data_IF_227267986213
#
_entry.id   IF_227267986213
#
_cell.length_a   1.000
_cell.length_b   1.000
_cell.length_c   1.000
_cell.angle_alpha   90.00
_cell.angle_beta   90.00
_cell.angle_gamma   90.00
#
_symmetry.space_group_name_H-M   'P 1'
#
loop_
_entity.id
_entity.type
_entity.pdbx_description
1 polymer ?
#
# COMPACT_ATOMS: atom_id res chain seq x y z
N UNK A 1 -43.49 -48.79 -51.71
CA UNK A 1 -43.45 -47.64 -52.17
C UNK A 1 -42.41 -47.50 -50.73
N UNK A 2 -40.73 -47.54 -50.67
CA UNK A 2 -40.16 -47.44 -49.61
C UNK A 2 -40.13 -45.68 -49.43
N UNK A 3 -40.46 -45.77 -48.25
CA UNK A 3 -40.43 -44.64 -47.34
C UNK A 3 -39.56 -44.85 -46.44
N UNK A 4 -38.01 -44.09 -47.42
CA UNK A 4 -36.76 -43.40 -46.34
C UNK A 4 -37.25 -43.19 -45.30
N UNK A 5 -37.08 -43.45 -43.88
CA UNK A 5 -37.62 -42.43 -42.99
C UNK A 5 -35.82 -41.80 -42.84
N UNK A 6 -36.04 -40.69 -42.85
CA UNK A 6 -34.19 -39.99 -43.09
C UNK A 6 -34.17 -39.39 -41.71
N UNK A 7 -33.37 -40.57 -41.17
CA UNK A 7 -32.65 -41.21 -40.11
C UNK A 7 -31.63 -39.70 -39.45
N UNK A 8 -31.44 -39.28 -40.71
CA UNK A 8 -30.64 -37.57 -39.83
C UNK A 8 -31.17 -37.02 -39.72
N UNK A 9 -32.39 -36.64 -39.93
CA UNK A 9 -33.15 -35.30 -39.83
C UNK A 9 -33.59 -35.23 -38.44
N UNK A 10 -34.41 -36.24 -37.90
CA UNK A 10 -34.70 -36.66 -36.31
C UNK A 10 -34.05 -36.50 -35.32
N UNK A 11 -32.51 -37.20 -35.98
CA UNK A 11 -31.90 -37.58 -35.06
C UNK A 11 -31.09 -35.63 -34.46
N UNK A 12 -31.02 -34.66 -35.78
CA UNK A 12 -30.76 -33.78 -35.82
C UNK A 12 -31.41 -32.44 -35.26
N UNK A 13 -32.86 -33.01 -35.14
CA UNK A 13 -33.72 -31.95 -34.61
C UNK A 13 -33.38 -32.67 -32.86
N UNK A 14 -33.50 -33.64 -32.65
CA UNK A 14 -33.22 -33.98 -31.19
C UNK A 14 -31.85 -33.42 -30.53
N UNK A 15 -30.96 -33.21 -31.19
CA UNK A 15 -29.64 -32.80 -30.90
C UNK A 15 -29.67 -31.39 -30.34
N UNK A 16 -30.85 -30.52 -31.53
CA UNK A 16 -30.54 -29.26 -31.12
C UNK A 16 -32.32 -29.21 -29.92
N UNK A 17 -33.30 -29.64 -30.02
CA UNK A 17 -33.94 -29.31 -29.06
C UNK A 17 -32.94 -29.82 -27.71
N UNK A 18 -32.48 -31.03 -27.15
CA UNK A 18 -31.39 -31.22 -26.35
C UNK A 18 -30.72 -30.17 -26.17
N UNK A 19 -29.64 -29.57 -27.08
CA UNK A 19 -29.18 -28.43 -26.68
C UNK A 19 -29.42 -27.16 -26.36
N UNK A 20 -30.51 -26.67 -26.75
CA UNK A 20 -31.28 -25.98 -26.20
C UNK A 20 -31.96 -25.74 -24.86
N UNK A 21 -32.17 -27.22 -24.52
CA UNK A 21 -32.89 -27.76 -23.28
C UNK A 21 -31.73 -27.33 -21.84
N UNK A 22 -30.85 -28.11 -22.40
CA UNK A 22 -29.25 -28.47 -21.73
C UNK A 22 -28.89 -26.59 -21.48
N UNK A 23 -28.89 -25.93 -22.49
CA UNK A 23 -28.55 -24.43 -22.62
C UNK A 23 -29.19 -23.40 -21.87
N UNK A 24 -30.73 -24.20 -21.64
CA UNK A 24 -31.55 -22.84 -20.61
C UNK A 24 -31.46 -23.47 -19.22
N UNK A 25 -31.05 -24.83 -19.12
CA UNK A 25 -31.00 -25.38 -17.76
C UNK A 25 -29.27 -25.03 -17.12
N UNK A 26 -28.47 -24.94 -18.21
CA UNK A 26 -27.08 -24.02 -17.72
C UNK A 26 -27.45 -22.74 -17.73
N UNK A 27 -28.32 -21.34 -18.10
CA UNK A 27 -28.56 -20.52 -18.23
C UNK A 27 -28.90 -20.52 -16.64
N UNK A 28 -30.07 -21.16 -16.04
CA UNK A 28 -30.64 -20.77 -14.90
C UNK A 28 -30.28 -21.17 -13.68
N UNK A 29 -28.89 -22.53 -14.00
CA UNK A 29 -28.06 -22.59 -12.94
C UNK A 29 -26.79 -21.76 -12.87
N UNK A 30 -26.63 -20.77 -13.84
CA UNK A 30 -25.65 -19.97 -13.66
C UNK A 30 -26.15 -18.93 -13.15
N UNK A 31 -27.74 -18.29 -13.24
CA UNK A 31 -28.48 -17.43 -12.31
C UNK A 31 -28.79 -17.73 -11.24
N UNK A 32 -28.98 -18.92 -10.21
CA UNK A 32 -28.87 -19.04 -9.18
C UNK A 32 -27.61 -19.26 -8.45
N UNK A 33 -26.80 -19.55 -9.08
CA UNK A 33 -25.01 -19.10 -9.17
C UNK A 33 -24.78 -17.63 -8.55
N UNK A 34 -25.22 -17.12 -9.27
CA UNK A 34 -24.64 -15.65 -9.54
C UNK A 34 -25.72 -14.62 -8.50
N UNK A 35 -26.96 -15.25 -7.98
CA UNK A 35 -27.91 -14.55 -7.75
C UNK A 35 -27.37 -14.75 -5.61
N UNK A 36 -27.22 -16.35 -5.59
CA UNK A 36 -27.35 -17.16 -4.21
C UNK A 36 -25.41 -16.90 -4.27
N UNK A 37 -24.49 -16.72 -4.74
CA UNK A 37 -23.26 -16.69 -4.30
C UNK A 37 -22.49 -16.79 -3.70
N UNK A 38 -22.93 -15.26 -2.44
CA UNK A 38 -23.10 -14.23 -1.53
C UNK A 38 -24.32 -14.58 -1.01
N UNK A 39 -24.17 -14.87 0.42
CA UNK A 39 -25.29 -14.60 1.42
C UNK A 39 -24.95 -14.40 2.82
N UNK A 40 -25.38 -13.60 3.67
CA UNK A 40 -25.81 -12.99 5.02
C UNK A 40 -26.66 -13.80 5.49
N UNK A 41 -26.76 -14.65 6.46
CA UNK A 41 -27.10 -15.39 7.43
C UNK A 41 -27.33 -14.68 8.98
N UNK A 42 -28.25 -14.24 9.18
CA UNK A 42 -28.50 -14.01 10.74
C UNK A 42 -29.46 -14.70 11.75
N UNK A 43 -30.06 -15.81 11.04
CA UNK A 43 -30.23 -16.93 11.62
C UNK A 43 -30.01 -18.30 11.33
N UNK A 44 -29.49 -19.12 11.46
CA UNK A 44 -29.63 -20.49 11.51
C UNK A 44 -30.24 -21.09 10.55
N UNK A 45 -32.03 -20.83 10.79
CA UNK A 45 -33.17 -21.23 10.20
C UNK A 45 -33.18 -21.03 8.61
N UNK A 46 -32.74 -19.33 8.38
CA UNK A 46 -32.63 -18.98 7.21
C UNK A 46 -31.82 -19.80 6.40
N UNK A 47 -30.57 -20.27 6.63
CA UNK A 47 -29.58 -20.69 6.12
C UNK A 47 -30.19 -22.53 5.84
N UNK A 48 -30.70 -23.07 6.97
CA UNK A 48 -31.46 -24.21 6.46
C UNK A 48 -32.57 -24.69 5.91
N UNK A 49 -33.51 -23.45 5.68
CA UNK A 49 -34.98 -23.68 4.56
C UNK A 49 -34.43 -22.80 3.22
N UNK A 50 -33.28 -21.89 3.21
CA UNK A 50 -32.70 -21.92 1.67
C UNK A 50 -32.87 -22.80 0.70
N UNK A 51 -34.05 -22.19 -0.11
CA UNK A 51 -34.05 -23.16 -1.58
C UNK A 51 -32.82 -22.85 -2.32
N UNK A 52 -32.04 -22.51 -2.26
CA UNK A 52 -30.59 -22.67 -3.43
C UNK A 52 -29.69 -22.46 -2.12
N UNK A 53 -29.59 -23.40 -0.99
CA UNK A 53 -28.51 -23.41 -0.44
C UNK A 53 -27.42 -24.47 -0.70
N UNK A 54 -27.36 -25.26 -1.86
CA UNK A 54 -26.34 -25.69 -2.29
C UNK A 54 -25.56 -25.41 -3.10
N UNK A 55 -26.01 -24.01 -3.81
CA UNK A 55 -25.13 -22.93 -4.52
C UNK A 55 -24.42 -21.64 -4.13
N UNK A 56 -24.95 -21.58 -2.75
CA UNK A 56 -23.87 -20.92 -1.77
C UNK A 56 -22.19 -20.95 -1.94
N UNK A 57 -21.42 -19.92 -2.35
CA UNK A 57 -20.14 -20.18 -2.37
C UNK A 57 -19.73 -19.38 -1.43
N UNK A 58 -19.99 -17.91 -1.09
CA UNK A 58 -19.54 -17.39 0.21
C UNK A 58 -20.54 -16.90 1.09
N UNK A 59 -20.50 -17.51 2.43
CA UNK A 59 -21.02 -17.62 3.70
C UNK A 59 -20.67 -16.73 4.69
N UNK A 60 -21.81 -15.41 4.80
CA UNK A 60 -21.56 -14.47 5.96
C UNK A 60 -22.79 -15.40 7.31
N UNK A 61 -22.21 -16.22 8.06
CA UNK A 61 -22.94 -16.74 9.17
C UNK A 61 -22.77 -15.54 10.04
N UNK A 62 -23.76 -14.93 10.15
CA UNK A 62 -24.08 -13.48 11.56
C UNK A 62 -24.32 -14.14 12.94
N UNK A 63 -25.54 -15.34 13.39
CA UNK A 63 -25.54 -15.72 13.97
C UNK A 63 -24.35 -16.59 14.90
N UNK A 64 -24.85 -16.62 16.68
CA UNK A 64 -24.27 -17.17 17.46
C UNK A 64 -24.93 -18.49 17.82
N UNK A 65 -25.69 -18.85 16.77
CA UNK A 65 -26.05 -20.33 17.14
C UNK A 65 -25.53 -21.60 16.90
N UNK A 66 -25.87 -22.45 17.59
CA UNK A 66 -25.11 -23.88 17.16
C UNK A 66 -25.55 -24.08 16.17
N UNK A 67 -24.17 -24.80 15.85
CA UNK A 67 -23.74 -25.23 14.21
C UNK A 67 -23.25 -27.02 14.33
N UNK A 68 -24.51 -27.48 13.43
CA UNK A 68 -24.33 -29.07 13.79
C UNK A 68 -23.58 -29.45 12.30
N UNK A 69 -22.88 -30.20 12.32
CA UNK A 69 -22.77 -31.54 10.54
C UNK A 69 -23.20 -31.56 9.92
N UNK A 70 -22.76 -30.96 8.89
CA UNK A 70 -24.24 -30.52 7.47
C UNK A 70 -25.01 -29.28 7.28
N UNK A 71 -24.85 -28.39 8.32
CA UNK A 71 -25.37 -27.34 8.62
C UNK A 71 -24.77 -26.14 7.50
N UNK A 72 -23.61 -26.57 7.12
CA UNK A 72 -22.88 -25.49 6.02
C UNK A 72 -22.51 -26.40 5.35
N UNK A 73 -23.20 -25.94 4.07
CA UNK A 73 -23.21 -26.63 2.56
C UNK A 73 -21.87 -26.64 2.13
N UNK A 74 -22.11 -28.11 1.90
CA UNK A 74 -20.12 -28.48 1.14
C UNK A 74 -20.18 -27.56 -0.46
N UNK A 75 -20.83 -27.03 -1.03
CA UNK A 75 -20.55 -25.77 -1.91
C UNK A 75 -19.76 -24.70 -1.50
N UNK A 76 -19.56 -24.45 -0.11
CA UNK A 76 -19.30 -23.41 0.09
C UNK A 76 -17.82 -23.38 -0.06
N UNK A 77 -17.24 -21.94 -0.43
CA UNK A 77 -15.48 -22.15 -0.66
C UNK A 77 -14.79 -20.97 0.35
N UNK A 78 -15.71 -19.89 0.66
CA UNK A 78 -15.63 -19.24 2.06
C UNK A 78 -16.65 -18.72 2.80
N UNK A 79 -16.49 -18.80 4.07
CA UNK A 79 -17.00 -18.93 5.32
C UNK A 79 -15.92 -17.72 5.95
N UNK A 80 -17.43 -16.77 6.57
CA UNK A 80 -17.03 -15.84 7.97
C UNK A 80 -18.21 -15.89 8.66
N UNK A 81 -17.61 -16.16 9.81
CA UNK A 81 -18.55 -15.74 11.08
C UNK A 81 -18.40 -14.56 11.25
N UNK A 82 -19.78 -14.08 12.12
CA UNK A 82 -20.10 -12.86 12.19
C UNK A 82 -19.30 -12.35 14.36
N UNK A 83 -19.58 -11.35 13.91
CA UNK A 83 -18.93 -10.64 15.57
C UNK A 83 -18.89 -11.56 16.58
N UNK A 84 -20.31 -12.10 16.67
CA UNK A 84 -20.87 -12.69 18.03
C UNK A 84 -20.49 -13.93 17.98
N UNK A 85 -20.25 -14.87 17.15
CA UNK A 85 -19.81 -16.23 16.85
C UNK A 85 -18.42 -16.50 17.77
N UNK A 86 -18.86 -17.34 18.97
CA UNK A 86 -17.95 -17.91 19.67
C UNK A 86 -18.40 -19.51 20.34
N UNK A 87 -18.57 -20.26 19.37
CA UNK A 87 -18.76 -22.11 19.37
C UNK A 87 -17.98 -22.20 19.18
N UNK A 88 -17.61 -23.51 20.29
CA UNK A 88 -16.77 -24.62 20.38
C UNK A 88 -17.03 -25.47 18.65
N UNK A 89 -15.57 -25.56 18.00
CA UNK A 89 -15.45 -26.16 16.70
C UNK A 89 -15.11 -27.74 16.79
N UNK A 90 -15.87 -28.17 16.40
CA UNK A 90 -15.88 -29.97 16.28
C UNK A 90 -15.18 -30.24 15.38
N UNK A 91 -14.22 -30.95 14.91
CA UNK A 91 -14.17 -31.74 14.04
C UNK A 91 -15.05 -31.98 13.03
N UNK A 92 -15.07 -31.47 11.66
CA UNK A 92 -16.07 -31.71 10.66
C UNK A 92 -17.08 -31.04 10.25
N UNK A 93 -16.68 -29.74 11.29
CA UNK A 93 -18.47 -29.27 11.30
C UNK A 93 -18.49 -27.89 10.03
N UNK A 94 -17.14 -27.34 9.96
CA UNK A 94 -16.82 -26.67 8.87
C UNK A 94 -16.66 -27.71 7.63
N UNK A 95 -16.64 -27.76 6.40
CA UNK A 95 -16.72 -28.23 4.89
C UNK A 95 -15.16 -27.99 4.36
N UNK A 96 -15.08 -29.36 4.09
CA UNK A 96 -13.62 -29.35 3.35
C UNK A 96 -13.62 -29.03 2.27
N UNK A 97 -14.67 -28.24 1.90
CA UNK A 97 -15.08 -27.46 0.29
C UNK A 97 -14.34 -25.86 1.02
N UNK A 98 -14.34 -25.63 1.91
CA UNK A 98 -14.28 -24.03 2.42
C UNK A 98 -12.11 -24.13 2.97
N UNK A 99 -12.13 -22.99 1.38
CA UNK A 99 -10.44 -22.24 1.07
C UNK A 99 -10.23 -21.25 2.00
N UNK A 100 -11.23 -20.61 2.53
CA UNK A 100 -11.42 -18.91 3.31
C UNK A 100 -11.90 -18.97 4.38
N UNK A 101 -11.39 -19.16 5.48
CA UNK A 101 -11.98 -19.01 6.90
C UNK A 101 -11.83 -17.54 7.44
N UNK A 102 -12.76 -17.08 7.56
CA UNK A 102 -12.65 -15.83 8.65
C UNK A 102 -13.25 -16.16 9.81
N UNK A 103 -13.28 -15.81 11.14
CA UNK A 103 -13.73 -15.47 12.22
C UNK A 103 -14.20 -14.41 12.69
N UNK A 104 -15.30 -13.89 13.34
CA UNK A 104 -15.89 -12.56 13.91
C UNK A 104 -14.84 -12.33 15.36
N UNK A 105 -15.16 -11.12 15.67
CA UNK A 105 -14.37 -10.29 16.48
C UNK A 105 -14.62 -11.38 18.66
N UNK A 106 -15.59 -11.64 18.54
CA UNK A 106 -15.57 -12.56 19.71
C UNK A 106 -15.04 -13.76 20.02
N UNK A 107 -15.18 -14.31 18.78
CA UNK A 107 -13.75 -15.66 18.82
C UNK A 107 -13.22 -15.79 19.39
N UNK A 108 -13.51 -16.83 20.18
CA UNK A 108 -11.88 -17.21 21.42
C UNK A 108 -11.62 -18.75 22.00
N UNK A 109 -12.31 -19.57 21.09
CA UNK A 109 -12.27 -20.62 21.46
C UNK A 109 -10.90 -21.81 21.42
N UNK A 110 -10.95 -22.90 22.04
CA UNK A 110 -10.03 -23.36 21.75
C UNK A 110 -9.74 -24.22 20.69
N UNK A 111 -8.95 -24.19 19.82
CA UNK A 111 -8.88 -25.04 18.12
C UNK A 111 -7.98 -26.22 18.71
N UNK A 112 -8.79 -27.08 18.46
CA UNK A 112 -8.46 -29.16 18.41
C UNK A 112 -7.81 -29.15 16.90
N UNK A 113 -7.10 -30.06 17.20
CA UNK A 113 -6.84 -30.73 15.77
C UNK A 113 -8.06 -30.87 14.56
N UNK A 114 -8.10 -30.31 13.51
CA UNK A 114 -9.02 -30.55 12.90
C UNK A 114 -10.22 -30.14 12.33
N UNK A 115 -10.14 -29.00 13.77
CA UNK A 115 -11.39 -27.96 13.76
C UNK A 115 -11.35 -27.15 12.60
N UNK A 116 -10.30 -27.28 12.34
CA UNK A 116 -10.36 -26.53 10.94
C UNK A 116 -10.16 -27.14 10.04
N UNK A 117 -11.00 -27.62 8.73
CA UNK A 117 -10.34 -28.54 7.51
C UNK A 117 -9.04 -28.03 6.91
N UNK A 118 -8.54 -29.13 6.25
CA UNK A 118 -7.11 -29.10 5.68
C UNK A 118 -7.20 -28.32 4.01
N UNK A 119 -8.25 -28.27 3.96
CA UNK A 119 -8.78 -27.30 2.47
C UNK A 119 -8.41 -25.78 3.05
N UNK A 120 -8.66 -25.48 4.62
CA UNK A 120 -8.66 -23.86 4.22
C UNK A 120 -6.77 -23.24 3.85
N UNK A 121 -6.88 -22.59 2.80
CA UNK A 121 -5.64 -21.67 2.52
C UNK A 121 -5.40 -20.36 3.17
N UNK A 122 -6.41 -19.63 3.26
CA UNK A 122 -6.25 -18.60 4.24
C UNK A 122 -7.36 -18.38 5.38
N UNK A 123 -6.79 -17.92 6.43
CA UNK A 123 -7.29 -17.62 7.85
C UNK A 123 -6.75 -16.40 9.03
N UNK A 124 -7.52 -15.75 8.68
CA UNK A 124 -7.97 -15.13 9.75
C UNK A 124 -8.73 -14.71 10.87
N UNK A 125 -8.12 -15.07 11.58
CA UNK A 125 -9.02 -14.61 13.21
C UNK A 125 -9.53 -13.58 13.66
N UNK A 126 -10.79 -13.42 14.48
CA UNK A 126 -11.19 -12.10 14.91
C UNK A 126 -10.52 -11.14 15.99
N UNK A 127 -10.97 -9.98 16.17
CA UNK A 127 -10.62 -8.92 17.43
C UNK A 127 -10.21 -9.79 18.36
N UNK A 128 -11.03 -10.58 19.51
CA UNK A 128 -10.66 -11.19 20.62
C UNK A 128 -9.69 -12.54 20.70
N UNK A 129 -9.37 -13.50 19.75
CA UNK A 129 -8.57 -14.16 19.88
C UNK A 129 -7.95 -14.80 20.65
N UNK A 130 -7.53 -15.53 21.53
CA UNK A 130 -6.21 -15.26 22.23
C UNK A 130 -6.22 -16.73 22.93
N UNK A 131 -6.06 -17.52 22.30
CA UNK A 131 -5.89 -18.97 22.68
C UNK A 131 -4.08 -19.76 21.97
N UNK A 132 -4.20 -20.35 23.28
CA UNK A 132 -2.75 -21.16 23.11
C UNK A 132 -2.94 -22.13 21.74
N UNK A 133 -1.88 -21.96 20.72
CA UNK A 133 -2.16 -22.37 19.11
C UNK A 133 -1.20 -24.07 19.87
N UNK A 134 -1.88 -24.81 19.29
CA UNK A 134 -1.27 -26.30 19.83
C UNK A 134 -0.80 -26.75 18.05
N UNK A 135 0.14 -28.04 18.13
CA UNK A 135 0.70 -28.28 16.72
C UNK A 135 -0.63 -29.40 16.44
N UNK A 136 -0.84 -28.78 14.94
CA UNK A 136 -1.93 -29.23 14.31
C UNK A 136 -3.45 -28.27 14.66
N UNK A 137 -3.36 -27.60 15.60
CA UNK A 137 -4.60 -26.73 15.26
C UNK A 137 -5.08 -25.62 14.08
N UNK A 138 -3.74 -25.26 13.15
CA UNK A 138 -3.91 -24.58 12.09
C UNK A 138 -3.00 -25.63 10.90
N UNK A 139 -4.36 -26.25 10.16
CA UNK A 139 -3.49 -26.92 9.00
C UNK A 139 -3.21 -26.73 8.24
N UNK A 140 -2.02 -27.79 8.07
CA UNK A 140 -0.91 -27.70 6.81
C UNK A 140 -0.93 -27.03 5.51
N UNK A 141 -2.17 -26.75 5.11
CA UNK A 141 -3.23 -26.18 3.89
C UNK A 141 -3.13 -24.62 3.82
N UNK A 142 -2.64 -24.26 5.39
CA UNK A 142 -2.90 -22.61 5.53
C UNK A 142 -1.32 -21.60 5.00
N UNK A 143 -1.64 -21.31 3.81
CA UNK A 143 -0.70 -19.86 3.29
C UNK A 143 -0.64 -18.55 3.79
N UNK A 144 -1.98 -18.22 4.31
CA UNK A 144 -1.98 -17.09 4.87
C UNK A 144 -2.58 -17.36 6.35
N UNK A 145 -2.06 -16.40 6.90
CA UNK A 145 -2.27 -16.42 8.30
C UNK A 145 -2.52 -15.25 9.08
N UNK A 146 -3.51 -14.89 9.35
CA UNK A 146 -3.62 -13.63 10.46
C UNK A 146 -4.32 -13.41 11.57
N UNK A 147 -3.52 -13.05 12.66
CA UNK A 147 -4.15 -12.96 13.72
C UNK A 147 -5.13 -11.43 13.89
N UNK A 148 -6.04 -11.69 15.17
CA UNK A 148 -6.85 -10.23 15.60
C UNK A 148 -6.25 -10.03 16.49
N UNK A 149 -7.14 -8.45 17.20
CA UNK A 149 -6.26 -7.63 17.53
C UNK A 149 -5.44 -8.29 18.94
N UNK A 150 -6.22 -8.77 20.21
CA UNK A 150 -5.98 -9.26 21.05
C UNK A 150 -4.81 -10.49 21.54
N UNK A 151 -4.53 -11.03 20.26
CA UNK A 151 -3.59 -12.32 20.40
C UNK A 151 -2.65 -11.81 20.70
N UNK A 152 -1.76 -12.95 21.87
CA UNK A 152 -0.48 -12.43 22.58
C UNK A 152 -0.28 -13.55 23.31
N UNK A 153 -0.16 -14.47 22.89
CA UNK A 153 0.08 -15.48 23.36
C UNK A 153 1.66 -16.25 22.63
N UNK A 154 2.33 -16.90 23.49
CA UNK A 154 3.50 -17.77 23.25
C UNK A 154 3.87 -18.77 22.25
N UNK A 155 4.39 -18.08 21.08
CA UNK A 155 4.63 -19.49 20.03
C UNK A 155 5.19 -20.68 20.11
N UNK A 156 4.47 -21.58 20.83
CA UNK A 156 5.25 -22.54 20.63
C UNK A 156 5.74 -23.38 19.28
N UNK A 157 6.91 -24.45 19.22
CA UNK A 157 7.26 -25.41 18.58
C UNK A 157 6.25 -25.97 17.48
N UNK A 158 6.08 -25.53 15.98
CA UNK A 158 5.16 -25.83 15.29
C UNK A 158 3.57 -25.66 15.25
N UNK A 159 3.64 -24.15 16.47
CA UNK A 159 2.00 -24.17 16.45
C UNK A 159 1.48 -23.21 14.98
N UNK A 160 2.32 -23.14 14.37
CA UNK A 160 2.59 -22.17 13.17
C UNK A 160 2.87 -23.36 12.09
N UNK A 161 2.18 -23.61 11.37
CA UNK A 161 2.52 -24.78 9.86
C UNK A 161 3.51 -24.24 9.21
N UNK A 162 4.20 -25.30 8.51
CA UNK A 162 5.71 -24.63 7.49
C UNK A 162 4.66 -24.78 6.39
N UNK A 163 3.71 -24.46 6.07
CA UNK A 163 2.94 -23.62 4.67
C UNK A 163 2.74 -22.56 4.89
N UNK A 164 2.80 -21.83 5.96
CA UNK A 164 2.26 -20.42 6.12
C UNK A 164 3.72 -19.15 4.99
N UNK A 165 3.32 -18.94 4.25
CA UNK A 165 3.42 -17.97 3.61
C UNK A 165 3.47 -16.54 4.04
N UNK A 166 2.46 -16.17 4.29
CA UNK A 166 2.17 -14.44 4.88
C UNK A 166 1.81 -14.68 6.36
N UNK A 167 2.03 -14.13 7.50
CA UNK A 167 1.97 -14.55 8.60
C UNK A 167 1.58 -12.49 9.15
N UNK A 168 0.54 -12.02 9.75
CA UNK A 168 0.54 -11.12 10.15
C UNK A 168 -0.36 -11.13 11.44
N UNK A 169 1.04 -10.64 12.66
CA UNK A 169 -0.07 -10.78 13.98
C UNK A 169 -0.73 -9.45 14.52
N UNK A 170 -1.60 -9.74 15.48
CA UNK A 170 -2.03 -9.02 16.31
C UNK A 170 -1.68 -7.93 16.94
N UNK A 171 -2.61 -6.13 16.61
CA UNK A 171 -1.70 -5.64 17.50
C UNK A 171 -1.19 -5.83 19.36
N UNK A 172 -1.40 -6.51 19.86
CA UNK A 172 -1.06 -6.62 20.91
C UNK A 172 -0.06 -7.74 21.31
N UNK A 173 0.34 -8.45 20.24
CA UNK A 173 1.19 -9.51 20.10
C UNK A 173 2.75 -8.74 20.63
N UNK A 174 3.13 -9.15 21.78
CA UNK A 174 4.63 -8.85 22.37
C UNK A 174 5.75 -10.13 22.87
N UNK A 175 5.33 -11.33 22.40
CA UNK A 175 6.08 -12.43 22.90
C UNK A 175 7.30 -12.12 22.31
N UNK A 176 8.26 -12.75 23.19
CA UNK A 176 9.83 -13.22 22.76
C UNK A 176 9.96 -14.54 21.86
N UNK A 177 10.31 -13.95 20.61
CA UNK A 177 11.02 -15.15 19.57
C UNK A 177 11.77 -15.61 19.48
N UNK A 178 11.71 -16.82 19.79
CA UNK A 178 12.87 -17.71 19.64
C UNK A 178 13.19 -18.53 17.82
N UNK A 179 14.46 -18.95 18.38
CA UNK A 179 14.69 -19.69 16.86
C UNK A 179 13.90 -20.26 16.47
N UNK A 180 13.08 -20.84 15.23
CA UNK A 180 12.03 -21.61 14.83
C UNK A 180 10.67 -20.72 15.48
N UNK A 181 10.58 -20.27 16.61
CA UNK A 181 8.84 -19.57 16.46
C UNK A 181 8.09 -19.03 15.04
N UNK A 182 9.16 -18.46 14.13
CA UNK A 182 8.13 -18.17 13.05
C UNK A 182 9.03 -19.40 11.93
N UNK A 183 7.80 -19.77 11.34
CA UNK A 183 8.11 -21.20 10.28
C UNK A 183 9.05 -20.52 9.06
N UNK A 184 9.71 -20.92 8.33
CA UNK A 184 10.73 -20.85 7.20
C UNK A 184 10.35 -20.95 5.90
N UNK A 185 8.87 -20.98 6.21
CA UNK A 185 8.26 -21.09 4.93
C UNK A 185 7.76 -19.17 4.54
N UNK A 186 7.69 -18.55 5.70
CA UNK A 186 7.13 -17.14 5.99
C UNK A 186 7.93 -16.42 5.09
N UNK A 187 6.95 -15.56 3.74
CA UNK A 187 7.94 -14.80 2.75
C UNK A 187 7.33 -13.10 3.33
N UNK A 188 6.04 -12.73 3.96
CA UNK A 188 5.80 -11.59 4.34
C UNK A 188 5.80 -11.87 5.57
N UNK A 189 6.09 -10.58 6.51
CA UNK A 189 5.64 -11.02 7.92
C UNK A 189 5.60 -9.63 8.42
N UNK A 190 4.21 -9.19 9.32
CA UNK A 190 3.71 -8.48 9.52
C UNK A 190 3.40 -8.44 11.42
N UNK A 191 4.41 -7.22 11.56
CA UNK A 191 3.80 -6.86 13.46
C UNK A 191 3.05 -6.25 13.81
N UNK A 192 2.14 -6.75 14.91
CA UNK A 192 0.93 -5.55 14.98
C UNK A 192 1.30 -4.29 16.18
N UNK A 193 1.17 -4.01 16.06
CA UNK A 193 1.59 -2.70 16.90
C UNK A 193 2.43 -2.47 18.21
N UNK A 194 1.73 -3.28 19.23
CA UNK A 194 2.80 -3.93 20.44
C UNK A 194 4.04 -4.80 20.19
N UNK A 195 4.30 -5.10 19.03
CA UNK A 195 5.55 -5.51 19.45
C UNK A 195 6.74 -4.97 19.48
N UNK A 196 7.47 -4.92 21.14
CA UNK A 196 8.86 -4.49 21.18
C UNK A 196 9.84 -5.50 21.81
N UNK A 197 9.51 -6.71 21.56
CA UNK A 197 10.65 -7.31 21.72
C UNK A 197 12.49 -7.07 21.53
N UNK A 198 13.08 -7.28 22.18
CA UNK A 198 14.77 -7.63 20.84
C UNK A 198 14.64 -9.12 20.20
N UNK A 199 15.18 -8.58 19.11
CA UNK A 199 15.13 -9.63 17.98
C UNK A 199 16.88 -10.21 18.32
N UNK A 200 16.70 -11.24 18.68
CA UNK A 200 18.10 -11.86 18.71
C UNK A 200 18.30 -12.66 17.05
N UNK A 201 19.48 -12.89 16.28
CA UNK A 201 19.84 -13.71 15.29
C UNK A 201 18.70 -14.84 15.02
N UNK A 202 18.07 -15.41 14.16
CA UNK A 202 17.12 -16.35 14.09
C UNK A 202 16.08 -16.36 14.61
N UNK A 203 15.69 -15.40 14.95
CA UNK A 203 14.26 -14.32 15.69
C UNK A 203 13.34 -14.69 15.19
N UNK A 204 14.04 -14.18 13.58
CA UNK A 204 12.85 -13.84 12.23
C UNK A 204 13.57 -14.80 11.40
N UNK A 205 12.82 -15.88 10.58
CA UNK A 205 13.74 -16.92 9.44
C UNK A 205 14.06 -15.96 8.29
N UNK A 206 15.19 -16.93 7.93
CA UNK A 206 16.04 -16.04 6.40
C UNK A 206 15.18 -16.51 5.56
N UNK A 207 14.02 -16.85 4.91
CA UNK A 207 12.63 -17.12 3.98
C UNK A 207 12.08 -15.61 4.02
N UNK A 208 12.15 -14.42 5.51
CA UNK A 208 11.24 -13.62 4.99
C UNK A 208 11.83 -12.56 3.95
N UNK A 209 11.06 -11.99 3.12
CA UNK A 209 11.37 -11.11 1.85
C UNK A 209 10.57 -9.36 2.21
N UNK A 210 10.04 -9.52 2.79
CA UNK A 210 9.13 -8.17 3.60
C UNK A 210 8.40 -8.17 5.05
N UNK A 211 9.42 -7.50 5.60
CA UNK A 211 9.01 -7.22 7.41
C UNK A 211 8.91 -5.94 7.41
N UNK A 212 7.65 -6.11 8.64
CA UNK A 212 7.22 -4.46 8.47
C UNK A 212 6.75 -4.81 10.41
N UNK A 213 7.36 -3.28 10.54
CA UNK A 213 7.06 -3.58 12.19
C UNK A 213 5.90 -2.63 12.57
N UNK A 214 5.39 -2.74 13.34
CA UNK A 214 3.99 -2.38 14.23
C UNK A 214 4.43 -0.97 14.88
N UNK A 215 3.48 0.06 15.16
CA UNK A 215 3.41 1.61 16.22
C UNK A 215 4.83 1.58 17.13
N UNK A 216 4.86 0.64 18.25
CA UNK A 216 6.03 0.75 19.30
C UNK A 216 7.09 0.18 19.34
N UNK A 217 7.47 -0.51 18.07
CA UNK A 217 8.63 -1.43 18.19
C UNK A 217 10.13 -0.42 18.05
N UNK A 218 11.20 -0.41 19.01
CA UNK A 218 11.94 0.62 19.09
C UNK A 218 13.07 0.03 19.86
N UNK A 219 13.53 -1.43 19.29
CA UNK A 219 14.28 -1.97 20.23
C UNK A 219 15.47 -1.83 19.08
N UNK A 220 17.02 -1.72 19.70
CA UNK A 220 17.79 -1.63 19.11
C UNK A 220 18.75 -2.83 17.97
N UNK A 221 18.84 -2.82 17.25
CA UNK A 221 19.10 -4.02 16.20
C UNK A 221 20.64 -3.91 15.94
N UNK A 222 21.12 -5.34 16.23
CA UNK A 222 22.50 -5.79 16.00
C UNK A 222 22.49 -6.37 14.86
N UNK A 223 23.88 -6.64 14.23
CA UNK A 223 24.04 -7.40 12.86
C UNK A 223 23.33 -9.00 12.87
N UNK A 224 22.58 -9.63 12.19
CA UNK A 224 21.66 -10.59 12.23
C UNK A 224 20.45 -10.20 12.77
N UNK A 225 20.08 -9.05 13.77
CA UNK A 225 19.06 -9.07 14.00
C UNK A 225 17.44 -9.01 13.07
N UNK A 226 17.68 -8.79 11.73
CA UNK A 226 16.71 -8.90 10.39
C UNK A 226 18.03 -9.49 9.41
N UNK A 227 17.39 -10.62 9.52
CA UNK A 227 17.91 -11.15 8.38
C UNK A 227 18.57 -11.31 6.75
N UNK A 228 19.70 -11.56 6.09
CA UNK A 228 19.67 -11.31 4.75
C UNK A 228 19.24 -11.14 3.91
N UNK A 229 17.95 -11.93 3.97
CA UNK A 229 17.44 -12.18 2.92
C UNK A 229 15.73 -10.83 2.74
N UNK A 230 15.67 -9.97 3.75
CA UNK A 230 14.77 -8.80 3.70
C UNK A 230 15.08 -8.07 2.55
N UNK A 231 14.25 -7.59 1.78
CA UNK A 231 13.65 -6.84 0.33
C UNK A 231 13.41 -5.93 0.54
N UNK A 232 12.23 -5.97 1.70
CA UNK A 232 11.67 -4.31 1.62
C UNK A 232 11.41 -4.48 3.34
N UNK A 233 11.71 -3.23 3.49
CA UNK A 233 11.77 -3.02 5.29
C UNK A 233 11.00 -1.93 5.82
N UNK A 234 9.90 -1.76 6.44
CA UNK A 234 9.11 -0.80 7.07
C UNK A 234 9.18 -0.82 8.47
N UNK A 235 9.53 0.47 9.12
CA UNK A 235 9.49 0.70 10.51
C UNK A 235 8.15 1.25 10.97
N UNK A 236 7.23 0.92 12.38
CA UNK A 236 6.64 1.34 12.79
C UNK A 236 6.89 2.58 13.59
N UNK A 237 5.74 3.69 13.81
CA UNK A 237 5.99 5.23 14.80
C UNK A 237 7.22 5.19 15.18
N UNK A 238 7.13 4.27 16.22
CA UNK A 238 8.03 4.73 17.70
C UNK A 238 9.51 4.20 17.11
N UNK A 239 9.81 3.93 16.14
CA UNK A 239 11.63 3.43 15.81
C UNK A 239 12.20 4.85 15.60
N UNK A 240 13.27 5.04 16.84
CA UNK A 240 14.24 6.38 16.61
C UNK A 240 15.94 5.34 17.10
N UNK A 241 15.71 3.89 17.11
CA UNK A 241 17.28 3.88 17.42
C UNK A 241 18.64 3.89 16.42
N UNK A 242 19.44 4.37 16.99
CA UNK A 242 20.26 4.39 16.47
C UNK A 242 21.19 3.32 15.64
N UNK A 243 21.37 3.83 14.15
CA UNK A 243 21.46 2.63 12.93
C UNK A 243 23.46 2.57 12.82
N UNK A 244 23.51 1.34 13.36
CA UNK A 244 25.06 1.32 12.88
C UNK A 244 25.13 0.52 11.61
N UNK A 245 26.58 0.36 11.47
CA UNK A 245 26.85 -0.28 10.62
C UNK A 245 26.09 -1.98 10.67
N UNK A 246 25.20 -2.81 9.73
CA UNK A 246 25.02 -4.19 9.89
C UNK A 246 23.82 -4.07 10.46
N UNK A 247 23.31 -2.85 11.28
CA UNK A 247 21.83 -2.77 11.52
C UNK A 247 20.50 -3.09 10.64
N UNK A 248 20.75 -2.88 9.31
CA UNK A 248 19.88 -2.54 8.31
C UNK A 248 20.78 -3.76 7.45
N UNK A 249 20.41 -4.96 6.94
CA UNK A 249 21.21 -5.89 5.81
C UNK A 249 21.32 -5.86 4.60
N UNK A 250 22.29 -5.79 4.30
CA UNK A 250 22.54 -5.40 2.78
C UNK A 250 21.58 -5.80 1.46
N UNK A 251 20.50 -6.84 1.87
CA UNK A 251 19.59 -7.22 1.12
C UNK A 251 18.31 -5.87 0.64
N UNK A 252 18.46 -5.00 1.49
CA UNK A 252 17.06 -4.08 1.77
C UNK A 252 17.53 -3.24 0.30
N UNK A 253 16.50 -3.53 -0.60
CA UNK A 253 16.17 -2.30 -1.40
C UNK A 253 15.21 -2.07 -1.37
N UNK A 254 14.44 -1.51 -0.48
CA UNK A 254 12.88 -0.41 -0.36
C UNK A 254 13.03 -0.35 1.59
N UNK A 255 13.34 0.91 1.89
CA UNK A 255 13.59 1.16 3.07
C UNK A 255 12.59 2.74 3.90
N UNK A 256 11.27 2.28 4.77
CA UNK A 256 10.80 3.22 5.00
C UNK A 256 10.71 3.45 6.69
N UNK A 257 11.36 4.17 7.00
CA UNK A 257 11.40 5.15 8.58
C UNK A 257 9.72 5.43 9.24
N UNK A 258 9.22 5.09 10.29
CA UNK A 258 8.13 5.45 11.05
C UNK A 258 8.43 6.97 11.35
N UNK A 259 7.55 7.27 11.69
CA UNK A 259 7.19 8.95 12.68
C UNK A 259 8.54 9.18 13.17
N UNK A 260 8.86 8.72 14.30
CA UNK A 260 9.78 9.02 15.35
C UNK A 260 11.11 9.10 14.88
N UNK A 261 11.61 8.16 13.43
CA UNK A 261 13.06 8.34 13.44
C UNK A 261 13.15 9.44 13.01
N UNK A 262 14.82 10.16 13.79
CA UNK A 262 15.16 11.29 13.72
C UNK A 262 16.48 11.25 14.17
N UNK A 263 17.37 9.96 14.03
CA UNK A 263 18.73 9.82 14.59
C UNK A 263 19.71 9.92 13.41
N UNK A 264 21.12 10.67 13.98
CA UNK A 264 22.27 10.76 12.53
C UNK A 264 22.60 9.65 12.09
N UNK A 265 22.65 9.48 10.39
CA UNK A 265 22.93 8.68 9.46
C UNK A 265 24.26 8.87 9.60
N UNK A 266 25.08 8.23 10.09
CA UNK A 266 26.35 7.93 9.63
C UNK A 266 26.92 7.13 7.91
N UNK A 267 27.94 7.36 7.96
CA UNK A 267 27.83 6.52 6.08
C UNK A 267 27.96 5.37 6.75
N UNK A 268 27.18 4.46 5.95
CA UNK A 268 26.83 2.90 5.97
C UNK A 268 26.09 2.80 6.71
N UNK A 269 25.61 3.44 7.83
CA UNK A 269 24.01 3.22 8.48
C UNK A 269 23.07 2.97 7.39
N UNK A 270 22.77 3.17 6.45
CA UNK A 270 22.45 2.61 5.56
C UNK A 270 22.48 2.13 4.57
N UNK A 271 22.37 0.67 4.02
CA UNK A 271 22.94 0.07 3.12
C UNK A 271 22.97 0.45 1.86
N UNK A 272 24.32 -0.23 1.02
CA UNK A 272 24.10 0.63 -0.15
C UNK A 272 23.63 -0.54 -1.37
N UNK A 273 22.59 -1.36 -0.92
CA UNK A 273 21.63 -1.59 -1.97
C UNK A 273 19.77 -1.14 -1.66
N UNK A 274 20.10 0.27 -0.93
CA UNK A 274 18.73 0.15 -1.36
C UNK A 274 18.90 1.40 -2.30
N UNK A 275 17.07 1.51 -2.70
CA UNK A 275 16.96 1.93 -3.73
C UNK A 275 15.69 2.77 -3.75
N UNK A 276 15.28 2.69 -2.70
CA UNK A 276 13.78 3.63 -2.15
C UNK A 276 14.21 3.97 -0.61
N UNK A 277 14.03 5.15 -0.37
CA UNK A 277 14.67 5.85 0.90
C UNK A 277 13.06 6.39 1.46
N UNK A 278 12.41 6.56 2.33
CA UNK A 278 11.66 7.04 2.81
C UNK A 278 11.66 7.64 4.15
N UNK A 279 11.51 8.75 5.03
CA UNK A 279 11.93 9.02 5.91
C UNK A 279 10.52 9.59 6.88
N UNK A 280 9.89 9.42 7.53
CA UNK A 280 9.16 9.27 8.83
C UNK A 280 8.95 11.27 9.51
N UNK A 281 7.93 11.67 9.86
CA UNK A 281 7.17 12.83 10.02
C UNK A 281 8.24 13.46 10.21
N UNK A 282 9.02 13.36 11.94
CA UNK A 282 9.86 13.96 12.66
C UNK A 282 10.86 13.72 12.23
N UNK A 283 11.93 13.06 11.04
CA UNK A 283 12.96 13.33 10.85
C UNK A 283 13.56 14.43 10.05
N UNK A 284 14.59 15.41 10.68
CA UNK A 284 15.29 16.75 10.81
C UNK A 284 16.71 16.93 10.82
N UNK A 285 17.41 15.89 10.94
CA UNK A 285 18.72 15.49 11.16
C UNK A 285 19.53 16.04 9.90
N UNK A 286 20.92 16.92 10.28
CA UNK A 286 21.62 17.19 9.18
C UNK A 286 22.68 15.93 8.48
N UNK A 287 22.63 16.20 6.92
CA UNK A 287 22.65 15.43 6.11
C UNK A 287 24.47 15.30 5.32
N UNK A 288 25.64 14.36 6.08
CA UNK A 288 26.24 14.83 5.37
C UNK A 288 27.05 14.37 4.03
N UNK A 289 27.83 14.47 3.29
CA UNK A 289 28.14 13.62 2.14
C UNK A 289 28.36 11.83 2.69
N UNK A 290 27.07 10.98 2.03
CA UNK A 290 27.31 9.75 2.56
C UNK A 290 26.58 9.35 3.58
N UNK A 291 25.93 9.81 4.06
CA UNK A 291 24.61 9.73 5.07
C UNK A 291 23.52 8.89 4.34
N UNK A 292 23.47 9.26 3.13
CA UNK A 292 22.59 8.30 2.14
C UNK A 292 23.22 8.01 1.14
N UNK A 293 23.26 6.71 1.02
CA UNK A 293 24.21 6.20 -0.20
C UNK A 293 23.91 5.96 -2.00
N UNK A 294 25.13 6.01 -2.53
CA UNK A 294 24.43 6.69 -3.88
C UNK A 294 23.84 5.43 -5.15
N UNK A 295 23.28 4.61 -4.27
CA UNK A 295 21.99 3.60 -4.16
C UNK A 295 20.63 3.96 -4.96
N UNK A 296 20.34 5.22 -3.83
CA UNK A 296 19.20 5.40 -3.85
C UNK A 296 18.58 6.07 -5.31
N UNK A 297 17.69 5.96 -5.46
CA UNK A 297 17.01 6.22 -6.99
C UNK A 297 15.62 7.17 -6.76
N UNK A 298 14.70 6.50 -5.19
CA UNK A 298 13.97 7.88 -4.64
C UNK A 298 14.08 7.92 -3.62
N UNK A 299 14.22 9.25 -3.39
CA UNK A 299 13.75 10.30 -1.72
C UNK A 299 13.00 10.50 -1.46
N UNK A 300 12.28 10.28 -0.09
CA UNK A 300 11.29 11.01 0.31
C UNK A 300 11.44 11.51 1.59
N UNK A 301 11.56 12.66 2.16
CA UNK A 301 11.50 13.22 3.35
C UNK A 301 10.18 13.13 4.06
N UNK A 302 10.11 13.45 5.33
CA UNK A 302 9.18 13.77 6.30
C UNK A 302 8.51 15.45 6.44
N UNK A 303 7.38 15.16 7.11
CA UNK A 303 7.15 16.51 7.13
C UNK A 303 7.87 17.67 7.48
N UNK A 304 8.86 17.38 8.75
CA UNK A 304 9.46 17.60 9.62
C UNK A 304 11.28 18.62 9.30
N UNK A 305 11.33 17.46 8.27
CA UNK A 305 12.81 17.75 7.69
C UNK A 305 12.72 18.70 6.96
N UNK A 306 14.33 19.85 7.86
CA UNK A 306 14.37 21.73 7.55
C UNK A 306 15.96 21.61 7.53
N UNK A 307 16.46 21.16 7.58
CA UNK A 307 17.97 20.65 7.41
C UNK A 307 18.38 21.63 5.44
N UNK A 308 19.58 22.68 5.88
CA UNK A 308 20.29 23.16 5.10
C UNK A 308 20.78 21.94 4.15
N UNK A 309 21.10 21.55 2.85
CA UNK A 309 21.47 20.84 2.13
C UNK A 309 22.29 21.43 1.33
N UNK A 310 23.88 20.69 1.63
CA UNK A 310 24.91 21.13 0.73
C UNK A 310 25.17 20.04 -0.38
N UNK A 311 25.97 20.47 -1.03
CA UNK A 311 26.68 19.79 -2.17
C UNK A 311 27.19 18.20 -1.90
N UNK A 312 26.06 16.99 -2.40
CA UNK A 312 26.43 15.57 -1.67
C UNK A 312 25.76 15.41 -1.08
N UNK A 313 24.72 15.94 -0.09
CA UNK A 313 23.92 15.63 0.98
C UNK A 313 22.84 14.63 0.61
N UNK A 314 22.71 15.01 -0.86
CA UNK A 314 21.21 13.93 -1.71
C UNK A 314 22.80 13.62 -2.52
N UNK A 315 22.29 12.16 -2.53
CA UNK A 315 23.19 11.81 -3.68
C UNK A 315 23.07 11.51 -5.54
N UNK A 316 24.40 12.14 -6.25
CA UNK A 316 23.56 11.90 -7.81
C UNK A 316 22.98 10.92 -8.43
N UNK A 317 22.61 9.82 -7.58
CA UNK A 317 21.66 8.47 -8.12
C UNK A 317 20.30 9.07 -7.69
N UNK A 318 19.64 9.70 -7.34
CA UNK A 318 18.68 10.21 -6.72
C UNK A 318 18.30 10.63 -8.50
N UNK A 319 16.85 9.99 -8.77
CA UNK A 319 16.03 10.65 -9.81
C UNK A 319 14.36 10.94 -9.51
N UNK A 320 13.95 10.83 -8.11
CA UNK A 320 13.13 10.95 -7.21
C UNK A 320 13.18 11.65 -5.90
N UNK A 321 12.72 13.16 -5.67
CA UNK A 321 12.97 14.08 -4.49
C UNK A 321 11.32 14.31 -4.32
N UNK A 322 11.05 14.36 -3.56
CA UNK A 322 9.82 14.79 -2.53
C UNK A 322 10.28 15.34 -0.96
N UNK A 323 9.95 16.77 -0.75
CA UNK A 323 10.26 17.14 0.34
C UNK A 323 9.19 17.24 1.20
N UNK A 324 9.45 17.08 2.72
CA UNK A 324 7.84 17.20 3.59
C UNK A 324 7.14 18.67 3.27
N UNK A 325 6.37 18.91 4.03
CA UNK A 325 5.60 20.04 4.51
C UNK A 325 6.28 21.30 4.67
N UNK A 326 7.63 20.68 5.95
CA UNK A 326 8.31 22.35 6.66
C UNK A 326 9.62 22.97 6.08
N UNK A 327 10.03 22.16 4.87
CA UNK A 327 11.16 22.13 4.12
C UNK A 327 11.14 23.83 3.41
N UNK A 328 11.95 24.78 4.12
CA UNK A 328 11.89 25.93 3.71
C UNK A 328 13.72 26.31 3.36
N UNK A 329 14.42 25.94 3.56
CA UNK A 329 16.02 26.22 3.02
C UNK A 329 16.48 26.36 1.66
N UNK A 330 17.09 27.78 1.85
CA UNK A 330 17.66 28.34 0.69
C UNK A 330 18.13 27.05 -0.25
N UNK A 331 17.85 26.94 -1.47
CA UNK A 331 18.80 26.28 -2.62
C UNK A 331 19.64 26.70 -3.63
N UNK A 332 21.24 26.72 -2.68
CA UNK A 332 22.51 26.49 -3.44
C UNK A 332 22.76 25.57 -4.68
N UNK A 333 23.26 26.05 -5.40
CA UNK A 333 23.95 25.23 -6.37
C UNK A 333 24.66 23.93 -6.37
N UNK A 334 23.97 22.85 -6.29
CA UNK A 334 24.43 21.39 -6.02
C UNK A 334 23.71 21.10 -5.13
N UNK A 335 22.94 21.79 -3.99
CA UNK A 335 21.74 21.51 -3.17
C UNK A 335 21.17 20.39 -3.35
N UNK A 336 20.34 20.28 -4.77
CA UNK A 336 19.86 19.00 -5.48
C UNK A 336 20.78 18.88 -6.54
N UNK A 337 20.72 17.40 -6.77
CA UNK A 337 21.65 16.91 -7.83
C UNK A 337 21.15 16.96 -9.33
N UNK A 338 21.89 16.97 -10.48
CA UNK A 338 21.75 17.16 -11.46
C UNK A 338 21.41 15.92 -11.67
N UNK A 339 20.68 14.82 -11.53
CA UNK A 339 20.61 13.52 -11.56
C UNK A 339 18.78 13.40 -11.52
N UNK A 340 18.50 14.34 -10.89
CA UNK A 340 17.29 14.27 -10.31
C UNK A 340 16.15 14.53 -11.76
N UNK A 341 14.94 14.01 -11.81
CA UNK A 341 14.08 14.32 -13.38
C UNK A 341 12.57 14.64 -12.49
N UNK A 342 12.28 14.16 -11.25
CA UNK A 342 11.41 14.80 -10.37
C UNK A 342 11.23 15.63 -8.80
N UNK A 343 11.05 16.50 -9.15
CA UNK A 343 11.08 16.88 -7.77
C UNK A 343 9.71 17.63 -7.27
N UNK A 344 9.52 17.73 -5.55
CA UNK A 344 8.01 17.71 -5.07
C UNK A 344 8.71 18.87 -4.15
N UNK A 345 8.13 20.09 -3.72
CA UNK A 345 8.29 20.40 -2.90
C UNK A 345 7.05 20.52 -1.81
N UNK A 346 7.44 20.65 -0.24
CA UNK A 346 6.03 20.47 0.69
C UNK A 346 5.36 21.95 1.13
N UNK A 347 4.77 21.78 2.15
CA UNK A 347 3.67 22.85 1.62
C UNK A 347 4.29 24.34 2.20
N UNK A 348 5.22 24.41 3.20
CA UNK A 348 6.12 25.83 3.20
C UNK A 348 7.12 26.05 2.83
N UNK A 349 7.85 25.47 1.55
CA UNK A 349 8.57 26.07 0.62
C UNK A 349 8.26 27.52 0.16
N UNK A 350 8.79 28.36 0.55
CA UNK A 350 8.69 29.48 -0.75
C UNK A 350 9.89 30.19 0.02
N UNK A 351 11.28 29.88 -0.49
CA UNK A 351 12.66 30.18 -0.93
C UNK A 351 12.45 31.08 -1.99
N UNK A 352 13.41 32.22 -2.37
CA UNK A 352 13.32 33.28 -3.74
C UNK A 352 14.21 31.63 -4.40
N UNK A 353 13.78 31.05 -6.09
CA UNK A 353 14.97 30.67 -6.68
C UNK A 353 15.70 31.16 -7.15
N UNK A 354 16.97 31.57 -7.09
CA UNK A 354 17.82 31.65 -7.98
C UNK A 354 18.06 30.79 -9.17
N UNK A 355 18.97 31.62 -10.28
CA UNK A 355 19.41 30.37 -11.48
C UNK A 355 20.33 29.63 -10.98
N UNK A 356 20.01 28.18 -11.39
CA UNK A 356 20.74 27.23 -10.95
C UNK A 356 20.20 26.72 -9.52
N UNK A 357 19.12 27.29 -8.93
CA UNK A 357 18.91 26.47 -7.78
C UNK A 357 17.79 25.06 -7.62
N UNK A 358 17.07 24.77 -8.89
CA UNK A 358 16.70 23.67 -9.23
C UNK A 358 17.99 23.41 -10.64
N UNK A 359 18.22 22.42 -10.99
CA UNK A 359 19.01 21.78 -11.49
C UNK A 359 17.92 21.25 -13.18
N UNK A 360 19.14 21.61 -13.88
CA UNK A 360 18.69 21.73 -15.68
C UNK A 360 17.90 20.06 -16.21
N UNK A 361 18.09 18.98 -15.25
CA UNK A 361 17.74 17.68 -15.43
C UNK A 361 16.00 17.10 -14.82
N UNK A 362 15.45 18.54 -14.60
CA UNK A 362 14.13 18.15 -13.81
C UNK A 362 13.36 18.22 -14.95
N UNK A 363 12.19 17.40 -14.81
CA UNK A 363 11.20 17.53 -16.38
C UNK A 363 9.87 17.92 -15.19
N UNK A 364 9.72 17.01 -14.29
CA UNK A 364 8.50 17.61 -13.15
C UNK A 364 8.94 18.20 -12.04
N UNK A 365 8.02 19.23 -11.63
CA UNK A 365 8.62 20.33 -10.73
C UNK A 365 7.05 20.70 -10.17
N UNK A 366 6.71 20.26 -9.03
CA UNK A 366 5.43 20.71 -7.81
C UNK A 366 5.59 21.32 -6.77
N UNK A 367 5.22 22.39 -6.96
CA UNK A 367 5.47 23.54 -5.70
C UNK A 367 4.44 22.99 -4.67
N UNK A 368 4.41 23.00 -3.34
CA UNK A 368 3.52 23.01 -2.52
C UNK A 368 2.90 24.22 -1.73
N UNK A 369 1.97 24.42 -1.00
CA UNK A 369 1.19 25.09 -0.81
C UNK A 369 1.32 26.59 -0.51
N UNK A 370 2.26 27.03 0.22
CA UNK A 370 2.57 28.45 0.29
C UNK A 370 3.62 29.01 -0.71
N UNK A 371 4.29 28.57 -1.65
CA UNK A 371 5.07 29.21 -2.64
C UNK A 371 4.59 30.19 -2.93
N UNK A 372 5.00 31.74 -3.07
CA UNK A 372 4.17 32.68 -3.58
C UNK A 372 5.41 33.55 -3.71
N UNK A 373 7.06 32.96 -4.42
CA UNK A 373 7.64 34.18 -4.85
C UNK A 373 7.72 34.62 -6.33
N UNK A 374 8.21 35.69 -6.61
CA UNK A 374 8.25 36.13 -8.00
C UNK A 374 9.46 35.50 -9.03
N UNK A 375 9.02 34.83 -9.94
CA UNK A 375 9.67 33.91 -10.77
C UNK A 375 10.36 34.99 -11.76
N UNK A 376 11.97 35.32 -11.80
CA UNK A 376 12.43 35.61 -12.80
C UNK A 376 12.88 34.58 -13.81
N UNK A 377 13.22 35.24 -14.94
CA UNK A 377 13.95 34.33 -16.12
C UNK A 377 14.68 33.26 -15.51
N UNK A 378 14.86 32.36 -16.24
CA UNK A 378 15.22 31.12 -15.04
C UNK A 378 15.62 30.59 -13.92
N UNK A 379 14.80 30.71 -13.33
CA UNK A 379 14.18 30.68 -11.71
C UNK A 379 13.42 29.21 -11.85
N UNK A 380 12.97 28.81 -13.07
CA UNK A 380 12.65 27.61 -12.92
C UNK A 380 13.32 27.30 -14.39
N UNK A 381 14.06 25.95 -14.63
CA UNK A 381 15.33 25.42 -15.73
C UNK A 381 14.19 25.25 -16.94
N UNK A 382 14.95 25.46 -18.09
CA UNK A 382 14.50 25.03 -19.58
C UNK A 382 13.98 23.68 -19.45
N UNK A 383 14.04 22.55 -18.69
CA UNK A 383 14.03 21.64 -18.79
C UNK A 383 12.40 21.36 -18.42
N UNK A 384 11.95 21.70 -17.92
CA UNK A 384 10.86 21.24 -17.18
C UNK A 384 9.48 21.43 -18.32
N UNK A 385 9.51 20.00 -18.03
CA UNK A 385 7.67 20.01 -18.89
C UNK A 385 6.64 20.14 -18.48
N UNK A 386 6.30 19.25 -16.80
CA UNK A 386 4.97 19.50 -16.18
C UNK A 386 5.29 20.71 -14.86
N UNK A 387 4.78 21.89 -14.58
CA UNK A 387 4.30 22.43 -13.78
C UNK A 387 3.52 22.66 -12.49
N UNK A 388 3.75 22.25 -11.58
CA UNK A 388 2.42 22.65 -10.84
C UNK A 388 2.53 23.92 -9.83
N UNK A 389 1.97 24.74 -9.66
CA UNK A 389 1.74 25.80 -8.65
C UNK A 389 0.77 25.21 -7.15
N UNK A 390 1.31 25.62 -6.12
CA UNK A 390 0.32 25.19 -4.62
C UNK A 390 -0.46 26.89 -4.52
N UNK A 391 -1.81 25.66 -3.80
CA UNK A 391 -2.40 26.91 -3.37
C UNK A 391 -2.45 28.69 -3.25
N UNK A 392 -1.01 28.61 -2.77
CA UNK A 392 -1.62 30.52 -2.91
C UNK A 392 -0.07 30.80 -3.51
N UNK A 393 0.34 30.37 -4.75
CA UNK A 393 0.39 30.73 -6.06
C UNK A 393 0.11 32.15 -6.57
N UNK A 394 0.35 33.20 -6.73
CA UNK A 394 -0.69 34.85 -7.06
C UNK A 394 0.14 35.49 -7.54
N UNK A 395 1.57 35.23 -8.35
CA UNK A 395 2.83 36.35 -8.53
C UNK A 395 2.47 37.34 -9.80
N UNK A 396 2.40 37.91 -10.61
CA UNK A 396 2.56 38.21 -12.17
C UNK A 396 3.36 37.42 -12.78
N UNK A 397 3.09 36.80 -14.05
CA UNK A 397 4.03 36.28 -14.59
C UNK A 397 4.46 37.19 -15.86
N UNK A 398 5.64 37.65 -16.30
CA UNK A 398 6.13 38.11 -17.14
C UNK A 398 6.66 36.98 -18.06
N UNK A 399 6.95 37.92 -19.39
CA UNK A 399 7.45 36.79 -20.32
C UNK A 399 8.32 36.05 -19.90
N UNK A 400 8.78 34.91 -20.10
CA UNK A 400 10.17 33.89 -19.54
C UNK A 400 10.15 33.38 -18.58
N UNK A 401 9.19 33.96 -17.64
CA UNK A 401 9.02 33.65 -16.06
C UNK A 401 8.60 31.96 -16.12
N UNK A 402 7.93 31.98 -17.04
CA UNK A 402 7.38 29.62 -17.41
C UNK A 402 8.48 29.95 -18.47
N UNK A 403 9.07 28.57 -18.83
CA UNK A 403 9.99 27.91 -19.83
C UNK A 403 9.40 27.89 -20.88
N UNK A 404 9.65 27.93 -21.84
CA UNK A 404 9.21 27.56 -22.72
C UNK A 404 9.39 26.11 -23.65
N UNK A 405 9.64 24.85 -22.20
CA UNK A 405 9.80 23.49 -22.37
C UNK A 405 8.41 22.91 -21.82
N UNK A 406 7.53 23.79 -21.25
CA UNK A 406 6.25 23.11 -20.09
C UNK A 406 5.41 22.69 -20.90
N UNK A 407 4.89 22.00 -20.94
CA UNK A 407 3.98 21.43 -21.35
C UNK A 407 2.33 21.31 -20.82
N UNK A 408 2.69 20.84 -19.60
CA UNK A 408 1.25 20.91 -18.94
C UNK A 408 1.72 21.55 -17.76
N UNK A 409 0.88 23.12 -17.52
CA UNK A 409 1.04 23.82 -16.65
C UNK A 409 -0.45 24.19 -15.81
N UNK A 410 -0.29 24.27 -13.83
CA UNK A 410 -1.27 24.02 -13.20
C UNK A 410 -1.17 24.60 -12.37
N UNK A 411 -2.06 25.84 -12.10
CA UNK A 411 -2.21 26.75 -11.42
C UNK A 411 -3.12 26.18 -10.21
N UNK A 412 -2.51 26.82 -8.31
CA UNK A 412 -3.28 26.96 -7.54
C UNK A 412 -4.76 27.80 -7.46
N UNK A 413 -5.46 27.45 -6.37
CA UNK A 413 -6.76 28.17 -6.27
C UNK A 413 -6.74 29.53 -6.24
N UNK A 414 -5.94 29.99 -5.52
CA UNK A 414 -5.78 31.88 -5.07
C UNK A 414 -4.93 32.40 -6.22
N UNK A 415 -4.47 31.65 -7.24
CA UNK A 415 -4.43 31.98 -8.44
C UNK A 415 -4.72 32.85 -9.31
N UNK A 416 -5.02 34.44 -9.32
CA UNK A 416 -5.99 35.48 -10.20
C UNK A 416 -5.17 36.89 -10.33
N UNK A 417 -3.98 36.92 -11.02
CA UNK A 417 -3.53 37.65 -11.59
C UNK A 417 -3.59 37.73 -13.22
N UNK A 418 -3.72 39.29 -13.60
CA UNK A 418 -3.48 39.59 -14.82
C UNK A 418 -2.48 38.54 -16.29
N UNK A 419 -2.99 37.86 -17.25
CA UNK A 419 -2.27 37.13 -17.57
C UNK A 419 -1.83 37.74 -19.20
N UNK A 420 -0.74 38.73 -19.39
CA UNK A 420 -0.52 39.32 -20.37
C UNK A 420 0.26 37.82 -21.76
N UNK A 421 0.48 38.78 -23.11
CA UNK A 421 0.57 38.12 -24.33
C UNK A 421 2.11 37.65 -23.42
N UNK A 422 2.12 36.56 -23.95
CA UNK A 422 3.38 36.01 -23.86
C UNK A 422 3.97 34.92 -22.05
N UNK A 423 2.80 35.29 -21.08
CA UNK A 423 2.92 34.82 -19.39
C UNK A 423 2.86 33.62 -19.70
N UNK A 424 1.91 32.63 -20.34
CA UNK A 424 1.84 31.20 -20.90
C UNK A 424 2.70 31.07 -21.95
N UNK A 425 3.79 30.41 -21.69
CA UNK A 425 4.49 29.72 -23.12
C UNK A 425 3.61 28.72 -23.88
N UNK A 426 3.99 29.56 -25.43
CA UNK A 426 3.49 28.72 -26.79
C UNK A 426 3.50 27.38 -26.48
N UNK A 427 4.27 26.73 -25.54
CA UNK A 427 4.51 25.21 -25.74
C UNK A 427 3.20 24.54 -24.88
N UNK A 428 2.54 25.32 -24.09
CA UNK A 428 1.82 24.53 -22.80
C UNK A 428 0.78 24.04 -23.95
N UNK A 429 0.15 23.10 -23.74
CA UNK A 429 -0.63 21.85 -24.48
C UNK A 429 -2.37 21.80 -23.51
N UNK A 430 -1.88 21.54 -22.22
CA UNK A 430 -2.76 21.64 -20.95
C UNK A 430 -2.24 22.47 -19.89
N UNK A 431 -3.73 23.20 -19.58
CA UNK A 431 -3.75 24.46 -18.66
C UNK A 431 -4.91 24.38 -17.83
N UNK A 432 -4.34 24.22 -16.42
CA UNK A 432 -5.45 24.36 -15.30
C UNK A 432 -5.14 25.35 -14.26
N UNK A 433 -6.30 26.32 -14.55
CA UNK A 433 -6.92 27.46 -13.52
C UNK A 433 -7.46 26.87 -12.01
N UNK A 434 -7.23 26.90 -10.88
CA UNK A 434 -7.82 26.99 -9.74
C UNK A 434 -8.99 27.96 -9.68
N UNK A 435 -9.22 27.66 -8.54
CA UNK A 435 -10.87 28.37 -8.14
C UNK A 435 -10.92 29.70 -8.29
N UNK A 436 -9.70 30.50 -7.79
CA UNK A 436 -9.81 31.92 -7.60
C UNK A 436 -10.01 32.58 -8.88
N UNK A 437 -9.58 31.89 -10.19
CA UNK A 437 -9.40 32.69 -10.97
C UNK A 437 -10.58 33.33 -11.90
N UNK A 438 -10.60 34.46 -12.18
CA UNK A 438 -11.56 35.43 -12.28
C UNK A 438 -11.41 36.37 -13.29
N UNK A 439 -9.49 36.36 -14.15
CA UNK A 439 -9.43 37.37 -15.10
C UNK A 439 -9.76 37.54 -16.08
N UNK A 440 -10.14 38.69 -17.32
CA UNK A 440 -10.50 38.43 -18.42
C UNK A 440 -9.45 38.08 -19.04
N UNK A 441 -9.14 37.44 -20.09
CA UNK A 441 -8.76 36.69 -20.90
C UNK A 441 -8.63 37.56 -22.42
N UNK A 442 -7.50 38.14 -22.41
CA UNK A 442 -7.41 39.06 -23.41
C UNK A 442 -6.89 38.00 -24.82
N UNK A 443 -7.01 38.82 -26.05
CA UNK A 443 -6.58 38.07 -27.19
C UNK A 443 -4.70 37.71 -27.01
N UNK A 444 -4.39 36.20 -27.16
CA UNK A 444 -2.82 35.92 -26.40
C UNK A 444 -2.53 35.95 -25.79
N UNK A 445 -3.27 36.12 -24.51
CA UNK A 445 -3.35 35.49 -23.23
C UNK A 445 -3.05 33.87 -22.94
N UNK A 446 -3.85 33.29 -23.93
CA UNK A 446 -3.76 31.86 -23.66
C UNK A 446 -3.34 31.44 -24.91
N UNK A 447 -2.17 31.02 -25.08
CA UNK A 447 -1.33 30.36 -26.50
C UNK A 447 -2.49 29.01 -26.93
N UNK A 448 -2.54 28.82 -28.49
CA UNK A 448 -3.29 28.48 -29.49
C UNK A 448 -3.31 27.06 -29.41
N UNK A 449 -1.71 26.54 -28.72
CA UNK A 449 -1.16 25.33 -28.55
C UNK A 449 -2.03 24.34 -27.51
N UNK A 450 -2.66 25.41 -26.41
CA UNK A 450 -3.55 24.80 -25.22
C UNK A 450 -4.67 23.63 -26.07
N UNK A 451 -4.69 22.57 -25.82
CA UNK A 451 -5.79 21.78 -26.22
C UNK A 451 -6.84 21.22 -25.35
N UNK A 452 -6.10 21.43 -23.92
CA UNK A 452 -6.94 21.05 -22.51
C UNK A 452 -7.03 22.16 -21.65
N UNK A 453 -8.29 23.11 -21.43
CA UNK A 453 -8.52 23.94 -20.62
C UNK A 453 -9.20 23.69 -19.49
N UNK A 454 -9.04 23.82 -18.20
CA UNK A 454 -9.83 23.62 -17.24
C UNK A 454 -9.34 24.49 -16.10
N UNK A 455 -10.96 24.89 -15.83
CA UNK A 455 -11.53 25.67 -14.57
C UNK A 455 -12.03 24.32 -13.45
N UNK A 456 -11.29 24.89 -12.74
CA UNK A 456 -11.81 24.45 -11.10
C UNK A 456 -13.31 25.04 -9.91
N UNK A 457 -13.57 25.95 -10.77
CA UNK A 457 -15.02 26.65 -10.33
C UNK A 457 -15.99 25.70 -11.35
N UNK A 458 -16.89 25.10 -10.95
CA UNK A 458 -17.83 24.51 -11.28
C UNK A 458 -19.13 26.20 -11.87
N UNK A 459 -18.80 27.43 -11.79
CA UNK A 459 -19.70 28.18 -11.90
C UNK A 459 -19.12 28.91 -13.33
N UNK A 460 -18.44 28.75 -14.68
CA UNK A 460 -18.21 29.21 -15.88
C UNK A 460 -18.02 28.19 -16.77
#
# INVERSE_FOLDING_TARGET
MDVKINNGEDIFLFRIWRNIVLKNIILQQLFYINKNFKIKINQKEQLLNSKYRDYIKNLYYLSNEDIYLGDIPSSVESLTFGEDFNQVLSTGLIPSSVKSLTFGDYFDQVLSAGSIPSSVESLTFGYCFNQVLSAGSIPSSVKSLTFGYYYNQVLLARSIPSSVESLTFGNFFNQVLSEGSIPSSVKLLTFGDGFNQVLSAGSIPSSVKSLTFGFFFNQVLSEGSIPSSVESLTFGFNYNQLLSKGSIPSSVESLTFGSDFNQVLSAGSIPSSVKSLTFGFNYNQFLSAGSIPSSVKSLTFGCCFNQVLSAGSIPSSVKSLTFGSSFNQVLSAGSIPSSVKSLTFGDYFNQVLSARSIPSSVKSLTFGNHFNQVLSSGSIPSSVESLTFGYHFNQILSAGSIPSSVKSLTFGDCFNQVLLSGSIPSSVESLTFGSDFNQVLSAGSIPSSVKLLIYLNGNK
#
